data_IF_773173588944
#
_entry.id   IF_773173588944
#
_cell.length_a   1.000
_cell.length_b   1.000
_cell.length_c   1.000
_cell.angle_alpha   90.00
_cell.angle_beta   90.00
_cell.angle_gamma   90.00
#
_symmetry.space_group_name_H-M   'P 1'
#
loop_
_entity.id
_entity.type
_entity.pdbx_description
1 polymer ?
#
# COMPACT_ATOMS: atom_id res chain seq x y z
N UNK A 1 -13.72 12.38 23.31
CA UNK A 1 -13.48 13.07 22.42
C UNK A 1 -12.75 11.97 21.50
N UNK A 2 -13.07 12.13 19.68
CA UNK A 2 -12.25 11.58 18.48
C UNK A 2 -10.99 12.29 18.27
N UNK A 3 -10.08 11.36 18.33
CA UNK A 3 -8.92 11.99 17.68
C UNK A 3 -8.69 12.16 16.84
N UNK A 4 -8.30 12.95 15.90
CA UNK A 4 -8.26 12.69 14.31
C UNK A 4 -6.58 12.78 13.80
N UNK A 5 -6.57 11.49 13.32
CA UNK A 5 -5.20 11.37 12.73
C UNK A 5 -4.56 11.52 11.06
N UNK A 6 -3.94 12.30 10.56
CA UNK A 6 -3.97 12.45 9.80
C UNK A 6 -3.08 11.47 8.94
N UNK A 7 -3.22 10.81 8.27
CA UNK A 7 -2.43 9.72 6.67
C UNK A 7 -2.51 10.12 5.52
N UNK A 8 -1.13 9.89 4.88
CA UNK A 8 -1.37 9.96 3.38
C UNK A 8 -1.33 8.57 2.55
N UNK A 9 -1.46 8.58 1.64
CA UNK A 9 -1.47 7.65 0.42
C UNK A 9 -0.99 7.68 -1.14
N UNK A 10 -0.70 7.14 -1.69
CA UNK A 10 0.42 7.43 -3.07
C UNK A 10 -0.66 6.02 -3.73
N UNK A 11 -1.82 6.56 -4.69
CA UNK A 11 -1.85 6.26 -5.93
C UNK A 11 -0.88 6.01 -7.01
N UNK A 12 -0.46 5.01 -7.27
CA UNK A 12 0.75 5.39 -8.92
C UNK A 12 -0.03 4.97 -10.20
N UNK A 13 -0.36 5.22 -10.99
CA UNK A 13 -1.16 5.39 -11.80
C UNK A 13 0.04 5.39 -13.32
N UNK A 14 -0.18 4.58 -14.23
CA UNK A 14 0.01 4.31 -15.78
C UNK A 14 -0.90 4.27 -16.79
N UNK A 15 -0.85 4.77 -18.23
CA UNK A 15 -2.18 4.32 -19.11
C UNK A 15 -2.04 3.21 -19.22
N UNK A 16 -3.09 2.33 -19.33
CA UNK A 16 -3.55 1.13 -19.34
C UNK A 16 -3.28 0.62 -21.00
N UNK A 17 -2.27 -0.42 -20.74
CA UNK A 17 -1.79 -0.91 -22.00
C UNK A 17 -3.15 -1.66 -22.90
N UNK A 18 -4.18 -1.45 -21.69
CA UNK A 18 -5.31 -2.34 -22.72
C UNK A 18 -6.91 -1.38 -22.20
N UNK A 19 -6.41 -0.10 -22.39
CA UNK A 19 -7.05 0.99 -22.31
C UNK A 19 -8.27 1.39 -23.04
N UNK A 20 -9.41 1.62 -22.69
CA UNK A 20 -10.46 1.71 -23.99
C UNK A 20 -11.44 2.70 -22.96
N UNK A 21 -12.69 2.26 -23.71
CA UNK A 21 -13.30 3.68 -23.31
C UNK A 21 -13.82 4.11 -21.58
N UNK A 22 -13.87 3.11 -20.92
CA UNK A 22 -14.37 2.85 -19.43
C UNK A 22 -13.18 2.37 -18.50
N UNK A 23 -12.19 2.21 -19.20
CA UNK A 23 -10.95 2.36 -18.39
C UNK A 23 -9.92 2.88 -18.94
N UNK A 24 -9.04 3.95 -18.18
CA UNK A 24 -7.49 4.40 -18.93
C UNK A 24 -6.48 3.82 -18.25
N UNK A 25 -6.54 3.62 -16.95
CA UNK A 25 -5.57 3.37 -16.27
C UNK A 25 -5.26 2.04 -15.77
N UNK A 26 -4.00 2.03 -15.45
CA UNK A 26 -3.54 0.48 -14.64
C UNK A 26 -2.76 1.47 -13.17
N UNK A 27 -3.08 0.83 -12.31
CA UNK A 27 -2.77 1.42 -11.06
C UNK A 27 -1.65 0.38 -10.37
N UNK A 28 -0.55 0.65 -9.39
CA UNK A 28 0.36 0.01 -8.99
C UNK A 28 -0.39 -0.46 -7.37
N UNK A 29 -0.29 -1.68 -7.05
CA UNK A 29 -1.14 -2.20 -5.74
C UNK A 29 0.12 -2.65 -5.06
N UNK A 30 0.20 -2.88 -3.58
CA UNK A 30 1.35 -3.62 -2.78
C UNK A 30 0.25 -4.66 -2.09
N UNK A 31 0.59 -5.94 -1.90
CA UNK A 31 -0.50 -6.80 -1.25
C UNK A 31 0.82 -7.07 -0.11
N UNK A 32 0.07 -6.61 1.35
CA UNK A 32 0.43 -7.26 2.45
C UNK A 32 0.65 -8.30 2.68
N UNK A 33 1.53 -8.31 3.97
CA UNK A 33 1.27 -9.94 4.74
C UNK A 33 0.28 -9.63 5.42
N UNK A 34 -0.01 -11.27 5.76
CA UNK A 34 -0.82 -11.35 6.63
C UNK A 34 -0.51 -11.11 8.30
N UNK A 35 0.53 -11.98 8.55
CA UNK A 35 0.76 -11.65 9.86
C UNK A 35 1.71 -10.56 10.16
N UNK A 36 1.57 -9.21 11.35
CA UNK A 36 2.23 -8.33 11.40
C UNK A 36 3.68 -8.99 12.56
N UNK A 37 4.38 -9.11 12.04
CA UNK A 37 5.91 -9.89 12.16
C UNK A 37 6.63 -9.07 13.64
N UNK A 38 6.13 -7.34 13.70
CA UNK A 38 6.83 -6.58 14.00
C UNK A 38 6.11 -6.31 15.29
N UNK A 39 4.83 -6.87 15.40
CA UNK A 39 3.94 -6.98 16.85
C UNK A 39 3.38 -8.37 17.60
N UNK A 40 4.19 -9.39 16.76
CA UNK A 40 3.75 -11.00 17.14
C UNK A 40 5.29 -10.95 18.31
N UNK A 41 4.49 -11.65 19.00
CA UNK A 41 5.97 -13.02 19.57
C UNK A 41 5.95 -14.35 19.14
N UNK A 42 6.89 -15.00 19.56
CA UNK A 42 6.70 -16.51 19.94
C UNK A 42 5.40 -17.18 20.07
N UNK A 43 4.62 -16.63 21.16
CA UNK A 43 3.55 -17.40 21.68
C UNK A 43 2.15 -16.38 21.16
N UNK A 44 2.83 -15.49 20.88
CA UNK A 44 1.42 -14.27 20.24
C UNK A 44 1.48 -14.41 18.53
N UNK A 45 0.28 -14.49 18.00
CA UNK A 45 0.45 -13.76 17.04
C UNK A 45 -0.20 -12.72 16.46
N UNK A 46 0.11 -11.26 15.78
CA UNK A 46 -0.84 -10.67 15.58
C UNK A 46 -1.00 -10.20 13.87
N UNK A 47 -2.21 -10.02 13.80
CA UNK A 47 -2.40 -10.01 12.15
C UNK A 47 -2.25 -8.29 11.65
N UNK A 48 -2.32 -8.06 10.40
CA UNK A 48 -1.73 -7.27 9.71
C UNK A 48 -3.68 -6.14 10.05
N UNK A 49 -3.55 -4.94 9.79
CA UNK A 49 -4.87 -4.22 10.04
C UNK A 49 -5.75 -4.54 8.58
N UNK A 50 -5.48 -4.73 7.74
CA UNK A 50 -6.29 -5.28 6.60
C UNK A 50 -4.99 -6.88 5.77
N UNK A 51 -5.41 -8.10 6.39
CA UNK A 51 -4.58 -9.14 6.32
C UNK A 51 -4.55 -9.83 5.10
N UNK A 52 -3.46 -9.56 4.10
CA UNK A 52 -3.00 -10.24 2.82
C UNK A 52 -3.74 -9.16 1.60
N UNK A 53 -4.06 -8.11 2.35
CA UNK A 53 -4.95 -7.40 1.08
C UNK A 53 -3.99 -6.44 0.15
N UNK A 54 -4.20 -6.28 -0.75
CA UNK A 54 -4.18 -4.91 -1.70
C UNK A 54 -4.02 -3.75 -1.51
N UNK A 55 -3.17 -2.61 -1.62
CA UNK A 55 -3.18 -1.77 -0.66
C UNK A 55 -2.34 -0.53 -1.38
N UNK A 56 -2.90 0.57 -1.69
CA UNK A 56 -1.64 1.66 -1.72
C UNK A 56 -0.48 1.71 -1.07
N UNK A 57 0.74 2.31 -1.18
CA UNK A 57 1.66 2.90 -0.65
C UNK A 57 0.80 4.15 0.19
N UNK A 58 1.13 4.09 2.23
CA UNK A 58 0.79 4.85 3.02
C UNK A 58 0.67 4.87 3.74
N UNK A 59 0.64 5.75 4.60
CA UNK A 59 0.71 5.68 6.46
C UNK A 59 0.47 6.93 7.66
N UNK A 60 0.78 6.87 8.29
CA UNK A 60 0.36 8.33 9.23
C UNK A 60 1.49 9.06 9.07
N UNK A 61 0.81 10.36 9.24
CA UNK A 61 1.86 11.48 9.23
C UNK A 61 3.04 11.35 10.56
N UNK A 62 4.36 11.69 9.83
CA UNK A 62 5.39 11.82 11.17
C UNK A 62 5.46 12.98 11.32
N UNK A 63 5.62 13.77 12.75
CA UNK A 63 6.00 14.78 13.09
C UNK A 63 6.73 15.56 12.29
N UNK A 64 8.30 14.58 11.97
CA UNK A 64 9.26 14.88 11.29
C UNK A 64 8.70 15.66 9.77
N UNK A 65 7.40 14.96 9.18
CA UNK A 65 6.91 15.26 7.87
C UNK A 65 6.84 16.25 7.60
N UNK A 66 6.96 17.31 6.86
CA UNK A 66 6.69 19.11 7.02
C UNK A 66 5.43 18.77 6.20
N UNK A 67 4.97 17.94 5.22
CA UNK A 67 3.87 18.23 4.74
C UNK A 67 3.43 16.97 4.57
N UNK A 68 2.36 16.92 4.30
CA UNK A 68 1.35 15.55 4.20
C UNK A 68 1.95 14.71 2.25
N UNK A 69 2.70 15.60 1.46
CA UNK A 69 3.02 15.30 0.11
C UNK A 69 4.47 14.28 0.87
N UNK A 70 5.04 15.06 1.74
CA UNK A 70 6.44 14.39 1.96
C UNK A 70 5.92 12.76 2.83
N UNK A 71 4.88 13.14 3.99
CA UNK A 71 4.96 11.65 3.97
C UNK A 71 4.46 10.84 2.95
N UNK A 72 3.70 11.08 2.05
CA UNK A 72 3.44 9.97 1.14
C UNK A 72 4.04 9.41 0.32
N UNK A 73 5.32 10.53 0.26
CA UNK A 73 6.75 10.09 -0.63
C UNK A 73 7.68 9.00 0.11
N UNK A 74 7.45 9.56 1.73
CA UNK A 74 8.24 8.89 3.16
C UNK A 74 7.47 7.17 2.88
N UNK A 75 6.30 7.30 2.81
CA UNK A 75 5.51 5.53 2.78
C UNK A 75 5.58 5.10 1.86
N UNK A 76 6.16 5.86 0.19
CA UNK A 76 6.16 5.03 -0.67
C UNK A 76 7.51 4.96 -0.88
N UNK A 77 8.31 5.24 -0.52
CA UNK A 77 9.93 4.35 -0.72
C UNK A 77 10.21 3.93 0.29
N UNK A 78 9.54 3.60 1.46
CA UNK A 78 9.13 2.38 2.84
C UNK A 78 8.80 0.86 2.01
N UNK A 79 7.36 1.23 1.19
CA UNK A 79 6.84 0.03 0.92
C UNK A 79 7.31 -0.35 0.21
N UNK A 80 7.52 0.47 -1.03
CA UNK A 80 8.65 -0.05 -2.79
C UNK A 80 9.79 -0.40 -2.34
N UNK A 81 9.84 -1.43 -1.59
CA UNK A 81 11.73 -1.86 -1.26
C UNK A 81 12.56 -1.55 -2.64
N UNK A 82 13.43 -0.75 -2.52
CA UNK A 82 14.64 -0.72 -3.54
C UNK A 82 14.34 -0.50 -4.92
N UNK A 83 13.20 1.00 -4.87
CA UNK A 83 12.97 1.81 -6.11
C UNK A 83 13.78 3.39 -5.22
N UNK A 84 14.50 3.78 -6.01
CA UNK A 84 15.04 5.54 -5.87
C UNK A 84 14.06 6.32 -6.33
N UNK A 85 12.73 6.40 -4.96
CA UNK A 85 11.85 7.81 -5.78
C UNK A 85 12.60 8.85 -5.42
N UNK A 86 12.69 10.02 -6.83
CA UNK A 86 12.95 11.64 -6.33
C UNK A 86 12.72 12.07 -5.69
N UNK A 87 12.98 13.24 -4.44
CA UNK A 87 12.68 14.15 -3.89
C UNK A 87 11.97 15.46 -4.85
N UNK A 88 12.04 14.89 -6.30
CA UNK A 88 11.09 16.01 -7.26
C UNK A 88 10.13 15.15 -7.77
N UNK A 89 9.63 14.13 -7.06
CA UNK A 89 8.69 13.32 -7.69
C UNK A 89 7.61 14.35 -7.52
N UNK A 90 6.38 14.30 -8.67
CA UNK A 90 5.46 14.85 -9.04
C UNK A 90 4.04 14.29 -8.42
N UNK A 91 3.61 14.67 -7.49
CA UNK A 91 2.44 14.18 -6.40
C UNK A 91 1.14 15.40 -6.66
N UNK A 92 0.40 14.89 -7.11
CA UNK A 92 -1.22 15.17 -6.99
C UNK A 92 -2.17 14.83 -6.10
N UNK A 93 -2.84 15.98 -5.67
CA UNK A 93 -3.52 15.70 -4.29
C UNK A 93 -4.74 15.10 -5.21
N UNK A 94 -5.82 14.45 -4.50
CA UNK A 94 -6.79 13.87 -5.39
C UNK A 94 -8.31 13.87 -4.54
N UNK A 95 -8.30 13.54 -3.13
CA UNK A 95 -9.31 13.62 -2.19
C UNK A 95 -8.55 12.90 -1.13
N UNK A 96 -9.63 13.63 0.25
CA UNK A 96 -9.48 13.35 1.22
C UNK A 96 -10.54 12.51 1.52
N UNK A 97 -10.59 11.18 2.32
CA UNK A 97 -11.51 10.65 2.89
C UNK A 97 -11.05 9.97 4.41
N UNK A 98 -12.21 10.13 4.88
CA UNK A 98 -12.47 9.63 6.71
C UNK A 98 -12.98 8.68 6.90
N UNK A 99 -11.88 7.56 7.68
CA UNK A 99 -12.56 6.44 7.68
C UNK A 99 -13.16 6.37 8.95
N UNK A 100 -13.59 5.18 9.41
CA UNK A 100 -14.90 4.91 10.64
C UNK A 100 -14.07 5.72 11.92
N UNK A 101 -14.63 5.68 12.67
CA UNK A 101 -14.05 5.39 14.58
C UNK A 101 -13.46 4.56 14.85
N UNK A 102 -12.23 4.19 15.04
CA UNK A 102 -12.11 2.32 15.62
C UNK A 102 -11.09 3.05 17.04
N UNK A 103 -11.43 2.87 18.19
CA UNK A 103 -10.77 2.83 19.02
C UNK A 103 -10.51 4.23 19.74
N UNK A 104 -11.34 5.14 19.44
CA UNK A 104 -11.42 6.65 19.46
C UNK A 104 -10.58 7.48 18.47
N UNK A 105 -9.86 6.84 17.65
CA UNK A 105 -9.42 7.40 16.39
C UNK A 105 -10.07 7.29 15.12
N UNK A 106 -10.18 8.53 14.44
CA UNK A 106 -10.18 8.59 13.14
C UNK A 106 -9.54 9.12 11.97
N UNK A 107 -9.13 8.63 11.22
CA UNK A 107 -8.15 8.80 10.36
C UNK A 107 -8.60 9.86 9.30
N UNK A 108 -7.88 10.80 8.94
CA UNK A 108 -8.03 11.33 7.45
C UNK A 108 -7.31 11.23 6.06
N UNK A 109 -7.50 10.35 5.88
CA UNK A 109 -6.30 9.65 4.53
C UNK A 109 -6.76 10.59 3.63
N UNK A 110 -5.38 11.57 2.86
CA UNK A 110 -4.75 12.07 2.11
C UNK A 110 -4.07 11.84 1.09
N UNK A 111 -4.95 11.24 -0.28
CA UNK A 111 -4.55 10.46 -1.37
C UNK A 111 -4.31 11.71 -2.35
N UNK A 112 -2.86 11.12 -3.28
CA UNK A 112 -1.76 11.68 -4.03
C UNK A 112 -1.65 10.96 -5.05
N UNK A 113 -1.59 10.98 -6.00
CA UNK A 113 -1.61 10.76 -7.70
C UNK A 113 -0.23 10.62 -8.16
N UNK A 114 0.42 10.31 -8.42
CA UNK A 114 1.97 10.10 -9.27
C UNK A 114 1.28 9.52 -10.22
N UNK A 115 1.81 9.90 -11.22
CA UNK A 115 1.59 9.83 -13.08
C UNK A 115 3.12 9.35 -13.62
N UNK A 116 3.30 8.00 -14.07
CA UNK A 116 4.11 7.83 -14.53
C UNK A 116 5.08 8.45 -15.88
N UNK A 117 3.80 9.57 -16.76
CA UNK A 117 4.48 10.69 -17.55
C UNK A 117 4.81 11.62 -16.57
N UNK A 118 4.50 11.89 -15.60
CA UNK A 118 5.36 13.37 -15.30
C UNK A 118 6.67 12.30 -13.47
N UNK A 119 6.41 10.70 -13.82
CA UNK A 119 7.77 10.16 -12.79
C UNK A 119 8.32 9.28 -13.46
N UNK A 120 9.18 9.33 -14.39
CA UNK A 120 9.86 8.56 -15.25
C UNK A 120 10.35 7.36 -14.29
N UNK A 121 10.67 7.28 -13.01
CA UNK A 121 10.70 6.25 -12.27
C UNK A 121 9.59 5.05 -12.37
N UNK A 122 8.29 5.60 -12.51
CA UNK A 122 7.51 4.70 -12.16
C UNK A 122 7.28 4.07 -13.90
N UNK A 123 7.76 5.04 -15.00
CA UNK A 123 7.32 3.86 -15.85
C UNK A 123 8.45 2.84 -16.41
N UNK A 124 9.90 2.49 -15.82
CA UNK A 124 10.63 1.73 -15.79
C UNK A 124 9.89 0.24 -15.75
N UNK A 125 10.11 -0.73 -16.87
CA UNK A 125 9.66 -2.25 -17.61
C UNK A 125 10.42 -2.96 -16.28
N UNK A 126 11.37 -2.81 -15.50
CA UNK A 126 11.83 -3.74 -14.60
C UNK A 126 10.87 -3.12 -13.19
N UNK A 127 10.00 -2.33 -13.02
CA UNK A 127 10.11 -1.27 -11.75
C UNK A 127 9.09 -3.23 -11.08
N UNK A 128 8.55 -3.64 -11.34
CA UNK A 128 7.57 -4.68 -10.54
C UNK A 128 8.86 -5.72 -9.94
N UNK A 129 9.70 -6.03 -10.88
CA UNK A 129 10.46 -7.53 -11.22
C UNK A 129 11.16 -7.16 -9.85
N UNK A 130 11.90 -5.91 -10.13
CA UNK A 130 12.98 -5.28 -8.97
C UNK A 130 12.27 -5.23 -7.94
N UNK A 131 11.24 -4.65 -7.69
CA UNK A 131 10.87 -4.65 -5.99
C UNK A 131 10.40 -5.90 -5.14
N UNK A 132 9.68 -7.00 -6.37
CA UNK A 132 9.15 -8.92 -5.92
C UNK A 132 10.34 -9.00 -5.52
N UNK A 133 11.61 -8.99 -6.57
CA UNK A 133 12.95 -9.35 -6.11
C UNK A 133 13.68 -9.25 -4.49
N UNK A 134 13.31 -7.74 -4.54
CA UNK A 134 13.83 -7.20 -3.24
C UNK A 134 13.19 -7.35 -2.29
N UNK A 135 11.68 -7.76 -2.06
CA UNK A 135 10.80 -8.01 -1.19
C UNK A 135 11.20 -9.61 -0.95
N UNK A 136 11.36 -10.29 -1.86
CA UNK A 136 11.40 -11.77 -1.79
C UNK A 136 12.82 -12.06 -1.21
N UNK A 137 13.81 -11.25 -1.61
CA UNK A 137 15.05 -11.40 -0.61
C UNK A 137 15.24 -10.77 0.88
N UNK A 138 14.18 -9.65 1.22
CA UNK A 138 14.15 -9.56 2.71
C UNK A 138 13.30 -10.56 3.21
N UNK A 139 12.32 -11.23 2.51
CA UNK A 139 11.79 -12.80 3.11
C UNK A 139 12.51 -13.89 3.48
N UNK A 140 13.60 -13.59 2.55
CA UNK A 140 14.34 -15.58 3.01
C UNK A 140 15.40 -14.76 3.41
N UNK A 141 15.53 -13.88 3.84
CA UNK A 141 16.82 -13.28 5.07
C UNK A 141 15.81 -13.43 6.74
N UNK A 142 14.42 -12.87 6.61
CA UNK A 142 13.79 -12.78 7.51
C UNK A 142 13.43 -14.36 7.35
N UNK A 143 13.14 -15.49 7.05
CA UNK A 143 13.05 -16.35 7.52
C UNK A 143 13.98 -17.50 7.82
N UNK A 144 15.60 -16.96 7.79
CA UNK A 144 16.91 -17.43 7.79
C UNK A 144 16.45 -17.06 9.08
N UNK A 145 16.58 -15.73 10.09
CA UNK A 145 16.74 -15.19 11.11
C UNK A 145 15.69 -15.67 12.03
N UNK A 146 14.34 -15.89 11.10
CA UNK A 146 13.54 -16.86 12.08
C UNK A 146 14.29 -18.01 12.48
N UNK A 147 14.23 -18.86 11.42
CA UNK A 147 14.41 -20.28 11.84
C UNK A 147 15.36 -20.76 13.15
N UNK A 148 16.73 -19.88 13.38
CA UNK A 148 17.91 -19.48 14.61
C UNK A 148 17.03 -19.20 15.84
N UNK A 149 15.50 -18.33 15.27
CA UNK A 149 15.08 -17.57 16.71
C UNK A 149 15.50 -16.49 17.22
N UNK A 150 16.73 -15.65 16.69
CA UNK A 150 17.75 -14.83 16.57
C UNK A 150 16.54 -13.14 16.07
N UNK A 151 15.80 -13.45 15.26
CA UNK A 151 14.76 -12.09 14.94
C UNK A 151 13.97 -12.35 16.20
N UNK A 152 13.97 -12.99 17.37
CA UNK A 152 12.92 -12.03 18.58
C UNK A 152 14.19 -11.72 19.57
N UNK A 153 15.18 -11.70 19.61
CA UNK A 153 16.28 -11.20 20.29
C UNK A 153 16.48 -9.43 19.35
N UNK A 154 16.22 -9.27 18.17
CA UNK A 154 17.01 -7.85 18.04
C UNK A 154 15.68 -7.06 18.34
N UNK A 155 15.91 -5.75 18.40
CA UNK A 155 16.19 -4.33 18.73
C UNK A 155 14.87 -4.05 18.03
N UNK A 156 14.09 -3.26 17.79
CA UNK A 156 12.82 -2.25 17.26
C UNK A 156 13.45 -2.14 16.01
N UNK A 157 14.85 -1.39 15.40
CA UNK A 157 15.15 -1.34 13.96
C UNK A 157 15.55 -2.45 13.92
N UNK A 158 16.78 -3.12 14.12
CA UNK A 158 16.74 -4.69 13.51
C UNK A 158 15.43 -5.33 13.12
N UNK A 159 14.64 -5.01 13.65
CA UNK A 159 12.99 -5.59 13.57
C UNK A 159 12.56 -5.14 11.97
N UNK A 160 12.41 -4.07 12.05
CA UNK A 160 11.81 -3.29 11.00
C UNK A 160 12.47 -3.51 10.07
N UNK A 161 14.02 -3.50 9.69
CA UNK A 161 14.96 -4.02 8.91
C UNK A 161 14.88 -5.31 8.02
N UNK A 162 14.10 -6.44 9.20
CA UNK A 162 13.64 -7.73 8.65
C UNK A 162 12.64 -8.39 8.17
N UNK A 163 11.79 -7.42 9.07
CA UNK A 163 10.31 -7.72 9.24
C UNK A 163 9.47 -7.48 7.60
N UNK A 164 8.89 -8.77 6.78
CA UNK A 164 8.12 -8.47 6.05
C UNK A 164 7.00 -7.62 5.93
N UNK A 165 6.28 -6.87 5.36
CA UNK A 165 5.10 -5.77 5.95
C UNK A 165 4.46 -6.06 4.01
N UNK A 166 5.28 -5.87 3.49
CA UNK A 166 4.82 -5.92 1.88
C UNK A 166 4.92 -7.42 1.05
N UNK A 167 4.38 -8.19 0.70
CA UNK A 167 4.40 -9.33 0.21
C UNK A 167 4.98 -9.44 -1.16
N UNK A 168 4.39 -8.48 -2.42
CA UNK A 168 4.20 -8.80 -3.83
C UNK A 168 3.66 -7.39 -3.91
N UNK A 169 4.22 -6.59 -5.28
CA UNK A 169 3.48 -5.40 -5.68
C UNK A 169 3.15 -6.38 -7.27
N UNK A 170 1.71 -5.15 -7.98
CA UNK A 170 1.58 -5.68 -9.48
C UNK A 170 1.00 -4.15 -9.63
N UNK A 171 0.94 -4.19 -11.59
CA UNK A 171 0.13 -3.62 -12.06
C UNK A 171 -1.25 -4.36 -11.84
N UNK A 172 -2.57 -3.30 -12.43
CA UNK A 172 -3.95 -3.92 -12.40
C UNK A 172 -4.64 -2.55 -13.24
N UNK A 173 -5.33 -3.61 -13.88
CA UNK A 173 -6.37 -2.62 -14.76
C UNK A 173 -7.27 -2.12 -13.34
N UNK A 174 -7.94 -0.62 -13.86
CA UNK A 174 -8.14 0.17 -12.53
C UNK A 174 -9.57 -1.03 -12.08
N UNK A 175 -10.50 -0.93 -13.29
CA UNK A 175 -11.69 -1.72 -12.49
C UNK A 175 -11.21 -3.13 -12.34
N UNK A 176 -10.33 -4.13 -12.28
CA UNK A 176 -9.66 -5.04 -11.70
C UNK A 176 -9.61 -4.79 -9.82
N UNK A 177 -8.37 -3.74 -9.82
CA UNK A 177 -8.44 -3.17 -8.64
C UNK A 177 -9.51 -2.76 -7.94
N UNK A 178 -10.75 -1.96 -8.12
CA UNK A 178 -12.17 -2.00 -7.96
C UNK A 178 -12.97 -2.72 -7.75
N UNK A 179 -12.76 -3.73 -8.24
CA UNK A 179 -13.83 -5.28 -8.13
C UNK A 179 -12.49 -5.83 -6.71
N UNK A 180 -11.02 -5.44 -6.94
CA UNK A 180 -10.65 -6.16 -5.95
C UNK A 180 -11.10 -6.11 -4.06
N UNK A 181 -11.17 -4.36 -4.62
CA UNK A 181 -11.85 -4.00 -3.45
C UNK A 181 -12.92 -3.53 -2.92
N UNK A 182 -14.41 -3.97 -3.70
CA UNK A 182 -15.56 -4.30 -3.61
C UNK A 182 -15.71 -5.63 -2.30
N UNK A 183 -15.18 -6.19 -2.15
CA UNK A 183 -15.33 -7.79 -0.86
C UNK A 183 -16.02 -8.62 -1.65
N UNK A 184 -16.50 -8.49 -3.16
CA UNK A 184 -17.29 -9.42 -3.46
C UNK A 184 -16.94 -11.21 -3.58
N UNK A 185 -15.28 -10.91 -3.48
CA UNK A 185 -14.70 -12.20 -3.38
C UNK A 185 -13.93 -12.63 -2.37
N UNK A 186 -14.28 -13.48 -1.59
CA UNK A 186 -13.58 -14.35 -0.64
C UNK A 186 -12.21 -13.95 -0.18
N UNK A 187 -11.44 -13.81 -0.61
CA UNK A 187 -10.02 -13.87 -0.91
C UNK A 187 -9.49 -13.17 -2.26
N UNK A 188 -8.41 -12.00 -2.45
CA UNK A 188 -7.76 -11.60 -3.38
C UNK A 188 -7.37 -12.21 -4.24
N UNK A 189 -6.28 -13.62 -3.79
CA UNK A 189 -5.48 -14.27 -4.25
C UNK A 189 -5.81 -15.53 -3.48
N UNK A 190 -5.30 -16.61 -3.59
CA UNK A 190 -4.30 -18.05 -3.21
C UNK A 190 -3.44 -18.09 -2.17
N UNK A 191 -2.51 -16.79 -2.03
CA UNK A 191 -1.96 -16.65 -0.85
C UNK A 191 -2.71 -16.38 0.39
N UNK A 192 -3.81 -15.33 0.24
CA UNK A 192 -4.17 -14.99 1.16
C UNK A 192 -5.09 -15.75 1.51
N UNK A 193 -5.77 -16.99 0.71
CA UNK A 193 -7.01 -17.94 1.02
C UNK A 193 -6.38 -19.14 2.28
N UNK A 194 -4.29 -19.04 1.80
CA UNK A 194 -3.43 -20.19 2.12
C UNK A 194 -2.99 -19.20 4.18
N UNK A 195 -2.84 -18.36 3.67
CA UNK A 195 -2.68 -17.64 5.41
C UNK A 195 -4.13 -17.60 5.96
N UNK A 196 -5.19 -17.31 5.90
CA UNK A 196 -6.35 -16.91 6.67
C UNK A 196 -6.86 -18.38 6.84
N UNK A 197 -6.60 -19.38 6.29
CA UNK A 197 -6.70 -21.06 6.65
C UNK A 197 -6.05 -21.53 7.79
N UNK A 198 -4.18 -21.17 7.69
CA UNK A 198 -3.33 -21.07 8.50
C UNK A 198 -3.60 -20.28 9.88
N UNK A 199 -4.05 -19.27 10.02
CA UNK A 199 -4.63 -17.97 11.43
C UNK A 199 -6.03 -18.18 11.73
N UNK A 200 -6.87 -18.81 11.00
CA UNK A 200 -7.87 -19.01 11.45
C UNK A 200 -9.06 -18.06 11.17
N UNK A 201 -9.01 -17.42 10.14
CA UNK A 201 -9.59 -15.87 9.39
C UNK A 201 -10.42 -16.82 8.66
N UNK A 202 -11.63 -16.30 8.77
CA UNK A 202 -12.83 -16.46 8.13
C UNK A 202 -13.67 -15.70 6.86
N UNK A 203 -13.10 -14.28 7.14
CA UNK A 203 -13.43 -13.39 5.99
C UNK A 203 -12.35 -12.10 6.05
N UNK A 204 -12.20 -11.36 4.76
CA UNK A 204 -11.35 -10.54 4.58
C UNK A 204 -12.05 -9.34 5.21
N UNK A 205 -10.99 -8.12 5.29
CA UNK A 205 -11.96 -6.55 5.61
C UNK A 205 -11.39 -6.17 4.18
N UNK A 206 -12.37 -5.21 3.34
CA UNK A 206 -12.33 -5.06 2.22
C UNK A 206 -11.53 -3.15 2.63
N UNK A 207 -10.87 -3.18 1.48
CA UNK A 207 -10.70 -1.64 1.86
C UNK A 207 -11.28 -0.35 1.37
N UNK A 208 -12.41 -0.24 1.89
CA UNK A 208 -14.06 0.34 0.95
C UNK A 208 -13.23 1.87 0.72
N UNK A 209 -12.59 2.51 1.36
CA UNK A 209 -12.01 3.94 1.10
C UNK A 209 -10.58 4.07 0.09
N UNK A 210 -10.02 2.86 -0.23
CA UNK A 210 -9.21 2.84 -1.50
C UNK A 210 -10.26 2.35 -2.71
N UNK A 211 -11.22 1.30 -2.19
CA UNK A 211 -12.36 1.69 -3.33
C UNK A 211 -12.82 2.68 -4.52
N UNK A 212 -13.42 3.81 -3.28
CA UNK A 212 -13.51 5.19 -3.29
C UNK A 212 -12.96 5.78 -3.85
N UNK A 213 -11.57 5.90 -3.60
CA UNK A 213 -10.45 6.79 -4.34
C UNK A 213 -10.09 6.18 -5.48
N UNK A 214 -10.11 5.05 -6.09
CA UNK A 214 -10.55 4.35 -7.66
C UNK A 214 -11.53 5.06 -8.20
N UNK A 215 -12.67 4.92 -7.66
CA UNK A 215 -14.01 4.83 -8.25
C UNK A 215 -13.52 7.00 -9.11
N UNK A 216 -13.26 7.43 -7.70
CA UNK A 216 -12.83 8.97 -7.89
C UNK A 216 -12.46 9.26 -9.28
N UNK A 217 -10.79 8.75 -9.12
CA UNK A 217 -10.04 8.25 -10.53
C UNK A 217 -10.62 8.19 -12.40
N UNK A 218 -11.19 6.60 -11.56
CA UNK A 218 -11.90 6.34 -12.85
C UNK A 218 -12.61 7.44 -13.71
N UNK A 219 -12.80 8.45 -12.99
CA UNK A 219 -13.99 9.25 -13.93
C UNK A 219 -12.58 10.75 -14.33
N UNK A 220 -11.57 10.67 -14.17
CA UNK A 220 -10.06 11.61 -14.46
C UNK A 220 -9.56 11.06 -15.89
N UNK A 221 -9.37 12.32 -16.57
CA UNK A 221 -8.48 12.36 -16.94
C UNK A 221 -7.03 13.14 -16.63
N UNK A 222 -5.73 12.93 -17.39
CA UNK A 222 -4.45 13.45 -17.18
C UNK A 222 -4.31 14.44 -16.81
N UNK A 223 -4.71 15.60 -17.29
CA UNK A 223 -5.36 16.85 -17.56
C UNK A 223 -5.94 17.53 -16.17
N UNK A 224 -6.27 16.25 -15.47
CA UNK A 224 -7.16 16.84 -14.62
C UNK A 224 -6.75 16.78 -12.82
N UNK A 225 -5.44 16.00 -12.94
CA UNK A 225 -5.05 15.95 -11.64
C UNK A 225 -4.37 17.51 -11.26
N UNK A 226 -3.77 18.33 -12.27
CA UNK A 226 -2.50 19.40 -11.76
C UNK A 226 -3.84 20.38 -11.51
N UNK A 227 -5.36 20.39 -11.72
CA UNK A 227 -6.20 21.03 -11.55
C UNK A 227 -7.36 21.46 -10.32
N UNK A 228 -6.84 20.05 -9.77
CA UNK A 228 -7.69 19.97 -8.54
C UNK A 228 -6.25 20.93 -7.37
N UNK A 229 -7.89 21.47 -6.71
CA UNK A 229 -7.20 22.09 -5.74
C UNK A 229 -6.34 21.53 -4.92
N UNK A 230 -5.27 21.97 -4.37
CA UNK A 230 -3.96 21.48 -3.28
C UNK A 230 -4.53 22.12 -2.30
N UNK A 231 -5.29 21.41 -1.13
CA UNK A 231 -5.43 21.58 0.75
C UNK A 231 -4.15 21.80 1.10
#
# INVERSE_FOLDING_TARGET
MVHLVDAATVVCLRRSTTADASNKWDVLLAQGEVKNWLRSSPTQTVLMRYPGEWKFPGGQKDEADATLAATALRELREELLGIVVPDTAVLHWVSTKETRVIKGRRYRMHNFVALATENSWLGTSSLVDDINCNLARKRAAFEATLATGDYWQLDSPGKHALSPEVRSIAWFRLDTAIALFSGDQPFVNSFQEAEFAAHGISARDPMYQSMMTLMDIASLDEHDFPLRARV
#
